data_IF_416342128414
#
_entry.id   IF_416342128414
#
_cell.length_a   1.000
_cell.length_b   1.000
_cell.length_c   1.000
_cell.angle_alpha   90.00
_cell.angle_beta   90.00
_cell.angle_gamma   90.00
#
_symmetry.space_group_name_H-M   'P 1'
#
loop_
_entity.id
_entity.type
_entity.pdbx_description
1 polymer ?
#
# COMPACT_ATOMS: atom_id res chain seq x y z
N UNK A 1 2.93 2.78 -1.81
CA UNK A 1 1.81 3.61 -1.49
C UNK A 1 1.79 3.94 -2.41
N UNK A 2 0.38 4.12 -3.12
CA UNK A 2 0.54 5.87 -4.06
C UNK A 2 0.35 6.82 -3.14
N UNK A 3 0.85 7.77 -3.97
CA UNK A 3 0.67 9.09 -3.08
C UNK A 3 0.58 10.17 -3.98
N UNK A 4 0.51 11.35 -3.39
CA UNK A 4 0.63 12.95 -4.29
C UNK A 4 1.11 13.91 -3.37
N UNK A 5 1.99 15.08 -4.07
CA UNK A 5 2.46 15.83 -3.45
C UNK A 5 0.78 16.55 -2.69
N UNK A 6 1.22 17.48 -1.43
CA UNK A 6 0.27 17.80 -0.43
C UNK A 6 -0.60 17.05 0.16
N UNK A 7 -0.71 15.50 -0.07
CA UNK A 7 -1.43 14.62 0.75
C UNK A 7 -1.14 14.41 1.93
N UNK A 8 -1.82 15.33 2.88
CA UNK A 8 -1.62 15.35 4.38
C UNK A 8 -1.62 13.86 5.15
N UNK A 9 -2.36 13.32 4.66
CA UNK A 9 -2.66 11.78 5.00
C UNK A 9 -1.65 10.58 4.57
N UNK A 10 -1.01 11.16 3.40
CA UNK A 10 0.71 10.76 3.15
C UNK A 10 1.80 10.40 4.02
N UNK A 11 1.74 11.83 4.71
CA UNK A 11 2.59 12.60 5.64
C UNK A 11 2.31 12.15 6.85
N UNK A 12 1.07 12.13 7.44
CA UNK A 12 0.72 11.38 8.85
C UNK A 12 1.15 9.65 8.83
N UNK A 13 1.11 8.68 7.66
CA UNK A 13 1.68 7.69 7.14
C UNK A 13 3.28 7.51 7.35
N UNK A 14 3.50 8.77 6.48
CA UNK A 14 5.51 8.56 6.76
C UNK A 14 5.68 8.79 7.90
N UNK A 15 5.18 9.61 9.11
CA UNK A 15 5.37 10.01 10.55
C UNK A 15 5.05 8.51 11.30
N UNK A 16 3.93 8.37 11.26
CA UNK A 16 3.42 7.16 12.03
C UNK A 16 3.87 5.26 11.65
N UNK A 17 3.69 5.47 10.64
CA UNK A 17 4.11 3.93 10.14
C UNK A 17 5.62 4.35 9.21
N UNK A 18 5.76 4.54 8.42
CA UNK A 18 7.37 4.72 7.98
C UNK A 18 8.69 4.40 8.58
N UNK A 19 8.98 4.88 9.87
CA UNK A 19 10.02 4.54 10.74
C UNK A 19 9.93 2.77 10.73
N UNK A 20 8.68 2.28 10.92
CA UNK A 20 8.86 0.78 11.48
C UNK A 20 8.21 0.11 10.67
N UNK A 21 8.05 0.52 9.30
CA UNK A 21 7.07 -0.64 8.31
C UNK A 21 7.74 -1.71 7.99
N UNK A 22 9.38 -1.45 7.54
CA UNK A 22 10.17 -2.82 7.29
C UNK A 22 10.89 -3.59 8.77
N UNK A 23 10.49 -2.84 9.59
CA UNK A 23 10.82 -3.69 11.15
C UNK A 23 9.32 -5.03 11.35
N UNK A 24 8.27 -4.37 10.90
CA UNK A 24 7.36 -5.32 11.05
C UNK A 24 6.91 -6.44 10.57
N UNK A 25 6.84 -7.27 10.68
CA UNK A 25 6.48 -8.81 9.80
C UNK A 25 5.67 -9.06 8.57
N UNK A 26 4.62 -7.99 8.44
CA UNK A 26 4.05 -7.62 7.33
C UNK A 26 4.78 -6.53 6.31
N UNK A 27 5.79 -6.11 7.10
CA UNK A 27 6.38 -4.94 6.23
C UNK A 27 7.40 -5.28 5.38
N UNK A 28 7.84 -6.20 6.07
CA UNK A 28 8.92 -7.50 5.43
C UNK A 28 8.20 -8.44 4.59
N UNK A 29 7.16 -8.76 4.47
CA UNK A 29 6.56 -9.74 4.06
C UNK A 29 5.96 -8.46 2.26
N UNK A 30 5.41 -7.70 2.96
CA UNK A 30 4.93 -7.14 2.06
C UNK A 30 5.86 -6.00 1.51
N UNK A 31 7.21 -5.87 1.15
CA UNK A 31 7.97 -4.22 0.40
C UNK A 31 7.30 -3.24 0.05
N UNK A 32 7.48 -2.27 0.44
CA UNK A 32 6.65 -0.94 0.18
C UNK A 32 7.68 -0.10 -0.60
N UNK A 33 6.85 -0.07 -1.76
CA UNK A 33 7.39 1.05 -3.04
C UNK A 33 6.30 2.50 -2.70
N UNK A 34 6.85 3.85 -2.89
CA UNK A 34 6.36 4.55 -3.04
C UNK A 34 5.84 4.99 -4.86
N UNK A 35 4.61 5.47 -4.89
CA UNK A 35 4.36 6.17 -6.37
C UNK A 35 4.13 7.36 -6.15
N UNK A 36 3.78 7.68 -7.49
CA UNK A 36 2.83 8.74 -7.63
C UNK A 36 1.74 8.63 -8.15
N UNK A 37 0.44 9.85 -7.80
CA UNK A 37 -0.76 9.19 -8.87
C UNK A 37 -0.43 9.20 -9.97
N UNK A 38 0.07 10.41 -10.19
CA UNK A 38 0.70 10.34 -12.08
C UNK A 38 1.29 9.53 -12.43
N UNK A 39 2.06 8.78 -11.80
CA UNK A 39 3.13 7.68 -12.27
C UNK A 39 4.19 8.35 -12.10
N UNK A 40 5.48 8.07 -12.74
CA UNK A 40 5.47 6.69 -13.81
C UNK A 40 5.07 5.20 -12.94
N UNK A 41 3.93 4.67 -12.87
CA UNK A 41 4.14 3.04 -12.60
C UNK A 41 4.82 2.21 -12.85
N UNK A 42 5.61 1.28 -11.75
CA UNK A 42 6.26 0.05 -12.33
C UNK A 42 5.59 -0.08 -14.24
N UNK A 43 7.04 -1.05 -14.15
CA UNK A 43 6.38 -1.71 -16.07
C UNK A 43 5.54 -3.01 -15.03
N UNK A 44 4.88 -3.50 -16.11
CA UNK A 44 4.33 -4.99 -15.73
C UNK A 44 3.23 -4.69 -14.86
N UNK A 45 2.61 -3.65 -14.12
CA UNK A 45 1.93 -3.31 -13.14
C UNK A 45 0.32 -3.09 -14.06
N UNK A 46 -0.60 -4.79 -13.48
CA UNK A 46 -1.95 -4.75 -14.22
C UNK A 46 -2.61 -4.28 -12.16
N UNK A 47 -2.74 -3.13 -12.41
CA UNK A 47 -4.08 -2.67 -11.79
C UNK A 47 -5.42 -2.68 -12.04
N UNK A 48 -6.00 -2.95 -10.96
CA UNK A 48 -7.91 -3.38 -11.30
C UNK A 48 -8.56 -2.12 -11.61
N UNK A 49 -8.38 -1.13 -11.19
CA UNK A 49 -8.28 0.10 -11.64
C UNK A 49 -7.74 1.17 -11.35
N UNK A 50 -7.65 2.89 -12.10
CA UNK A 50 -6.48 3.61 -11.67
C UNK A 50 -6.48 4.20 -10.28
N UNK A 51 -5.36 4.62 -9.21
CA UNK A 51 -5.99 5.26 -8.03
C UNK A 51 -6.16 6.24 -7.88
N UNK A 52 -7.23 7.00 -7.38
CA UNK A 52 -7.60 8.12 -7.40
C UNK A 52 -7.82 8.76 -6.25
N UNK A 53 -7.71 8.46 -4.73
CA UNK A 53 -7.35 8.49 -3.17
C UNK A 53 -6.13 8.29 -3.45
N UNK A 54 -5.39 9.39 -2.07
CA UNK A 54 -3.86 9.28 -1.77
C UNK A 54 -4.32 9.62 -0.33
N UNK A 55 -3.45 8.26 0.97
CA UNK A 55 -3.11 7.41 0.43
C UNK A 55 -3.75 6.04 -0.19
N UNK A 56 -3.06 5.83 -0.94
CA UNK A 56 -4.03 4.29 -1.79
C UNK A 56 -3.07 2.75 -1.73
N UNK A 57 -3.17 2.10 -0.58
CA UNK A 57 -2.15 0.83 -0.44
C UNK A 57 -2.47 -0.39 -1.19
N UNK A 58 -1.56 -0.60 -2.46
CA UNK A 58 -2.07 -1.71 -3.34
C UNK A 58 -1.37 -2.94 -3.20
N UNK A 59 -1.56 -3.90 -2.63
CA UNK A 59 -0.63 -5.47 -2.71
C UNK A 59 -0.85 -5.64 -4.11
N UNK A 60 0.52 -6.23 -4.62
CA UNK A 60 0.58 -6.74 -5.83
C UNK A 60 1.68 -8.04 -5.71
N UNK A 61 0.89 -8.94 -6.22
CA UNK A 61 1.37 -10.26 -6.62
C UNK A 61 1.79 -11.02 -8.16
N UNK A 62 3.11 -11.30 -8.52
CA UNK A 62 3.31 -11.66 -10.14
C UNK A 62 3.10 -10.24 -11.13
N UNK A 63 2.51 -9.21 -10.78
CA UNK A 63 2.71 -8.10 -11.63
C UNK A 63 0.61 -7.62 -11.18
N UNK A 64 0.17 -8.18 -11.15
CA UNK A 64 -1.09 -8.05 -10.57
C UNK A 64 -1.67 -7.52 -9.20
N UNK A 65 -2.63 -6.61 -9.13
CA UNK A 65 -3.26 -6.25 -8.32
C UNK A 65 -4.05 -7.65 -7.42
N UNK A 66 -3.73 -7.67 -6.28
CA UNK A 66 -4.93 -8.58 -5.53
C UNK A 66 -5.47 -7.71 -4.28
N UNK A 67 -5.02 -6.94 -4.20
CA UNK A 67 -5.99 -6.00 -2.96
C UNK A 67 -5.76 -4.60 -3.01
N UNK A 68 -6.31 -4.23 -2.50
CA UNK A 68 -6.50 -2.17 -2.28
C UNK A 68 -7.15 -2.47 -0.88
N UNK A 69 -6.57 -0.98 -0.13
CA UNK A 69 -7.14 -0.26 0.85
C UNK A 69 -7.09 1.21 0.62
N UNK A 70 -7.82 1.88 0.79
CA UNK A 70 -7.45 2.96 0.28
C UNK A 70 -7.82 4.46 1.40
N UNK A 71 -6.97 5.61 1.51
CA UNK A 71 -6.54 5.92 2.63
C UNK A 71 -6.14 5.33 4.20
N UNK A 72 -5.90 6.36 5.04
CA UNK A 72 -5.02 5.69 6.07
C UNK A 72 -6.02 6.07 7.63
N UNK A 73 -6.36 4.68 8.48
CA UNK A 73 -6.94 4.45 9.12
C UNK A 73 -6.64 4.42 10.59
N UNK A 74 -5.12 5.55 10.90
CA UNK A 74 -4.15 5.62 11.67
C UNK A 74 -3.30 3.80 12.24
N UNK A 75 -2.59 4.09 12.81
CA UNK A 75 -1.35 3.17 13.27
C UNK A 75 -2.02 1.84 13.96
N UNK A 76 -2.45 2.37 14.61
CA UNK A 76 -3.18 0.90 15.87
C UNK A 76 -4.07 -0.03 14.17
N UNK A 77 -4.56 0.39 13.15
CA UNK A 77 -5.27 -0.40 12.00
C UNK A 77 -4.60 -0.46 10.71
N UNK A 78 -3.32 0.09 10.79
CA UNK A 78 -3.13 -0.63 9.32
C UNK A 78 -2.00 -1.32 9.16
N UNK A 79 -1.58 -2.20 10.21
CA UNK A 79 -0.69 -3.51 10.12
C UNK A 79 -2.12 -4.65 10.29
N UNK A 80 -3.17 -4.67 11.03
CA UNK A 80 -4.05 -5.38 11.26
C UNK A 80 -4.59 -5.68 9.46
N UNK A 81 -5.50 -4.28 9.09
CA UNK A 81 -5.22 -4.15 7.64
C UNK A 81 -4.63 -4.66 6.53
N UNK A 82 -3.17 -4.30 6.56
CA UNK A 82 -2.14 -5.09 5.77
C UNK A 82 -2.37 -6.70 6.32
N UNK A 83 -2.21 -7.10 6.84
CA UNK A 83 -2.35 -8.60 7.42
C UNK A 83 -3.48 -9.09 6.64
N UNK A 84 -4.71 -8.51 6.68
CA UNK A 84 -5.69 -9.07 5.70
C UNK A 84 -5.47 -9.21 4.47
N UNK A 85 -4.99 -8.07 3.46
CA UNK A 85 -4.44 -8.39 2.66
C UNK A 85 -3.13 -9.13 1.82
N UNK A 86 -2.89 -9.60 2.87
CA UNK A 86 -1.67 -10.73 2.95
C UNK A 86 -2.55 -11.84 2.65
N UNK A 87 -3.36 -12.60 3.90
CA UNK A 87 -3.95 -13.63 4.02
C UNK A 87 -4.98 -13.58 2.19
N UNK A 88 -5.64 -12.80 1.90
CA UNK A 88 -6.80 -12.35 0.83
C UNK A 88 -5.44 -13.18 -0.64
N UNK A 89 -3.99 -12.57 -0.74
CA UNK A 89 -3.31 -12.98 -1.41
C UNK A 89 -2.95 -14.36 -1.49
N UNK A 90 -2.78 -15.05 -0.31
CA UNK A 90 -2.39 -17.06 0.07
C UNK A 90 -3.30 -17.63 -0.41
N UNK A 91 -4.72 -17.26 -0.23
CA UNK A 91 -6.01 -17.40 -0.42
C UNK A 91 -6.81 -17.90 -1.71
N UNK A 92 -5.81 -16.76 -2.62
CA UNK A 92 -6.23 -16.72 -3.93
C UNK A 92 -5.47 -17.35 -5.32
N UNK A 93 -4.36 -18.25 -4.35
CA UNK A 93 -3.63 -19.40 -4.98
C UNK A 93 -4.34 -20.62 -5.54
#
# INVERSE_FOLDING_TARGET
>A
MIRRKGCVWCARWDREIGPVYGQHAEGRQAPLVMVDVDGPYPDGLALARMPWLTPSFILVQNGAEIARYEGYPGADRFFPVLRGMIGQARGSA
#
